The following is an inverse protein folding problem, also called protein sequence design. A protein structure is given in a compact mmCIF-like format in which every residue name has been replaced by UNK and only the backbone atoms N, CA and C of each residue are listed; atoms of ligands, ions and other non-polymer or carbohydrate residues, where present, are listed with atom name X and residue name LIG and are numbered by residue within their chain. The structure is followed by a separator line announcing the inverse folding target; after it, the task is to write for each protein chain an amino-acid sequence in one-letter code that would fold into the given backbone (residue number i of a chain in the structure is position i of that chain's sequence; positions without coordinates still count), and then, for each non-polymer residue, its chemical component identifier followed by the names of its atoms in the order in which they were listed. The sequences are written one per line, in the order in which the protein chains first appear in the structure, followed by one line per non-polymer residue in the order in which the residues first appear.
data_IF_500833875597
#
_entry.id   IF_500833875597
#
_cell.length_a   1.000
_cell.length_b   1.000
_cell.length_c   1.000
_cell.angle_alpha   90.00
_cell.angle_beta   90.00
_cell.angle_gamma   90.00
#
_symmetry.space_group_name_H-M   'P 1'
#
loop_
_entity.id
_entity.type
_entity.pdbx_description
1 polymer ?
#
# COMPACT_ATOMS: atom_id res chain seq x y z
N UNK A 1 -34.49 8.45 -15.49
CA UNK A 1 -33.52 10.01 -16.26
C UNK A 1 -34.52 10.98 -16.14
N UNK A 2 -33.60 12.22 -15.99
CA UNK A 2 -34.43 13.46 -15.85
C UNK A 2 -34.47 13.88 -16.81
N UNK A 3 -34.11 13.49 -18.53
CA UNK A 3 -33.31 13.85 -19.67
C UNK A 3 -33.26 15.03 -19.72
N UNK A 4 -32.30 15.54 -19.00
CA UNK A 4 -31.61 17.15 -18.65
C UNK A 4 -30.26 16.90 -20.21
N UNK A 5 -30.55 18.17 -20.85
CA UNK A 5 -29.47 17.81 -21.67
C UNK A 5 -27.81 18.77 -21.44
N UNK A 6 -27.83 19.38 -19.86
CA UNK A 6 -27.16 20.15 -19.43
C UNK A 6 -26.93 20.32 -18.07
N UNK A 7 -26.20 19.78 -17.32
CA UNK A 7 -25.86 19.93 -15.89
C UNK A 7 -25.02 20.81 -15.29
N UNK A 8 -24.99 21.58 -14.21
CA UNK A 8 -24.12 22.50 -13.53
C UNK A 8 -23.85 21.69 -12.14
N UNK A 9 -22.80 21.13 -12.20
CA UNK A 9 -22.24 20.60 -10.78
C UNK A 9 -21.70 21.84 -10.03
N UNK A 10 -22.34 22.31 -8.56
CA UNK A 10 -21.61 23.05 -7.93
C UNK A 10 -20.98 22.58 -6.63
N UNK A 11 -20.02 22.49 -6.03
CA UNK A 11 -18.85 21.72 -4.92
C UNK A 11 -18.59 23.00 -4.37
N UNK A 12 -19.09 22.93 -2.89
CA UNK A 12 -17.80 24.20 -2.18
C UNK A 12 -17.41 22.94 -1.14
N UNK A 13 -16.23 22.96 -1.27
CA UNK A 13 -15.24 22.63 -0.29
C UNK A 13 -14.61 23.48 1.06
N UNK A 14 -15.27 22.57 2.02
CA UNK A 14 -14.38 23.48 3.23
C UNK A 14 -15.95 24.91 3.78
N UNK A 15 -15.17 25.40 4.42
CA UNK A 15 -16.04 26.85 4.49
C UNK A 15 -15.79 27.79 4.36
N UNK A 16 -14.91 28.11 2.84
CA UNK A 16 -14.32 29.28 2.14
C UNK A 16 -15.16 29.18 1.24
N UNK A 17 -15.61 30.71 0.79
CA UNK A 17 -16.21 31.28 -0.71
C UNK A 17 -15.31 30.76 -1.49
N UNK A 18 -13.63 31.01 -1.26
CA UNK A 18 -12.62 30.77 -2.28
C UNK A 18 -12.68 29.25 -3.14
N UNK A 19 -13.25 28.36 -2.51
CA UNK A 19 -13.28 26.95 -2.53
C UNK A 19 -14.46 26.49 -3.37
N UNK A 20 -15.04 27.37 -4.05
CA UNK A 20 -16.42 26.77 -4.60
C UNK A 20 -16.15 27.01 -6.01
N UNK A 21 -16.34 25.53 -7.05
CA UNK A 21 -16.24 24.98 -7.68
C UNK A 21 -17.59 25.13 -8.62
N UNK A 22 -17.80 25.35 -10.38
CA UNK A 22 -18.90 25.08 -11.16
C UNK A 22 -18.14 23.99 -12.30
N UNK A 23 -18.82 23.24 -12.37
CA UNK A 23 -18.50 22.00 -13.63
C UNK A 23 -19.52 22.54 -14.62
N UNK A 24 -19.47 22.66 -15.32
CA UNK A 24 -20.82 22.51 -16.70
C UNK A 24 -20.65 21.14 -17.08
N UNK A 25 -21.11 20.19 -17.53
CA UNK A 25 -21.57 19.53 -18.13
C UNK A 25 -22.47 19.68 -19.13
N UNK A 26 -22.16 19.30 -20.54
CA UNK A 26 -23.38 18.70 -22.12
C UNK A 26 -23.65 16.99 -21.61
N UNK A 27 -25.27 16.66 -22.37
CA UNK A 27 -24.64 15.22 -22.22
C UNK A 27 -24.33 14.68 -23.51
N UNK A 28 -23.67 14.01 -23.05
CA UNK A 28 -23.10 12.75 -24.35
C UNK A 28 -24.31 11.14 -24.33
N UNK A 29 -24.40 11.28 -25.06
CA UNK A 29 -25.53 10.46 -25.88
C UNK A 29 -24.87 8.61 -25.51
N UNK A 30 -23.21 8.85 -26.30
CA UNK A 30 -22.77 7.65 -26.14
C UNK A 30 -21.89 7.08 -24.62
N UNK A 31 -21.78 8.15 -23.89
CA UNK A 31 -21.53 8.05 -22.46
C UNK A 31 -23.04 7.50 -21.54
N UNK A 32 -23.82 8.23 -22.11
CA UNK A 32 -24.99 7.78 -21.38
C UNK A 32 -25.83 6.20 -22.04
N UNK A 33 -25.62 5.84 -23.31
CA UNK A 33 -26.05 4.66 -23.85
C UNK A 33 -25.41 3.69 -23.06
N UNK A 34 -23.80 3.58 -22.74
CA UNK A 34 -23.09 2.73 -22.37
C UNK A 34 -23.04 2.42 -20.86
N UNK A 35 -23.39 3.83 -19.79
CA UNK A 35 -23.76 3.86 -18.76
C UNK A 35 -25.04 3.03 -18.58
N UNK A 36 -26.02 3.26 -19.02
CA UNK A 36 -27.25 2.25 -18.88
C UNK A 36 -27.18 0.61 -19.11
N UNK A 37 -26.31 0.70 -20.11
CA UNK A 37 -25.75 -0.88 -20.64
C UNK A 37 -25.15 -1.34 -18.99
N UNK A 38 -23.96 -0.84 -18.84
CA UNK A 38 -23.74 -1.17 -17.57
C UNK A 38 -24.43 -1.05 -16.25
N UNK A 39 -25.48 -0.21 -16.04
CA UNK A 39 -26.21 -0.27 -15.05
C UNK A 39 -27.15 -1.27 -15.09
N UNK A 40 -27.68 -1.71 -16.44
CA UNK A 40 -28.67 -2.81 -16.75
C UNK A 40 -27.79 -4.36 -16.23
N UNK A 41 -26.65 -4.19 -16.63
CA UNK A 41 -25.86 -5.70 -16.79
C UNK A 41 -25.87 -5.76 -14.91
N UNK A 42 -24.84 -4.53 -14.07
CA UNK A 42 -25.18 -4.42 -13.09
C UNK A 42 -26.48 -5.14 -12.28
N UNK A 43 -27.71 -4.42 -12.43
CA UNK A 43 -28.50 -5.09 -12.01
C UNK A 43 -29.05 -6.29 -12.15
N UNK A 44 -29.11 -6.96 -13.01
CA UNK A 44 -29.53 -7.90 -13.57
C UNK A 44 -28.77 -9.21 -13.36
N UNK A 45 -27.54 -9.32 -13.21
CA UNK A 45 -26.68 -10.13 -13.01
C UNK A 45 -26.43 -9.98 -11.67
N UNK A 46 -25.77 -9.00 -11.14
CA UNK A 46 -25.46 -9.10 -9.29
C UNK A 46 -26.16 -8.56 -8.03
N UNK A 47 -27.63 -8.02 -8.88
CA UNK A 47 -28.41 -7.87 -7.53
C UNK A 47 -29.93 -8.56 -7.73
N UNK A 48 -30.27 -8.90 -8.95
CA UNK A 48 -31.46 -9.94 -9.44
C UNK A 48 -30.89 -11.16 -9.34
N UNK A 49 -29.46 -11.63 -9.93
CA UNK A 49 -28.99 -13.17 -9.82
C UNK A 49 -27.88 -13.30 -8.48
N UNK A 50 -28.00 -12.36 -7.79
CA UNK A 50 -27.38 -12.27 -6.33
C UNK A 50 -25.87 -12.62 -6.64
N UNK A 51 -25.07 -12.62 -8.47
CA UNK A 51 -23.92 -12.98 -8.16
C UNK A 51 -22.86 -12.03 -7.96
N UNK A 52 -21.77 -12.44 -7.25
CA UNK A 52 -21.15 -11.53 -6.80
C UNK A 52 -20.16 -11.09 -7.91
N UNK A 53 -20.34 -9.18 -7.76
CA UNK A 53 -19.47 -8.78 -9.02
C UNK A 53 -18.00 -8.59 -8.69
N UNK A 54 -17.49 -8.89 -10.18
CA UNK A 54 -15.90 -8.82 -9.65
C UNK A 54 -15.31 -8.19 -9.74
N UNK A 55 -13.81 -8.10 -8.92
CA UNK A 55 -12.79 -7.17 -8.38
C UNK A 55 -12.58 -6.67 -8.97
N UNK A 56 -12.40 -5.09 -9.43
CA UNK A 56 -12.00 -4.40 -10.38
C UNK A 56 -11.07 -3.27 -10.05
N UNK A 57 -11.25 -3.43 -9.07
CA UNK A 57 -10.09 -2.35 -8.07
C UNK A 57 -8.95 -3.31 -7.93
N UNK A 58 -8.03 -2.05 -7.05
CA UNK A 58 -6.62 -2.29 -6.92
C UNK A 58 -6.50 -2.92 -6.14
N UNK A 59 -5.59 -4.39 -6.44
CA UNK A 59 -5.35 -5.19 -5.20
C UNK A 59 -4.86 -5.00 -3.22
N UNK A 60 -4.77 -3.81 -3.22
CA UNK A 60 -5.26 -3.58 -1.75
C UNK A 60 -6.39 -3.44 -1.20
N UNK A 61 -7.34 -2.70 -2.20
CA UNK A 61 -8.47 -2.29 -1.83
C UNK A 61 -9.59 -3.87 -1.83
N UNK A 62 -9.15 -4.77 -3.14
CA UNK A 62 -9.62 -5.69 -2.81
C UNK A 62 -9.52 -6.39 -1.53
N UNK A 63 -8.10 -6.56 -1.13
CA UNK A 63 -8.03 -7.62 0.16
C UNK A 63 -8.73 -6.99 1.45
N UNK A 64 -8.77 -5.21 1.69
CA UNK A 64 -9.24 -4.78 2.31
C UNK A 64 -10.86 -5.03 2.33
N UNK A 65 -11.88 -5.06 1.26
CA UNK A 65 -12.91 -5.85 0.97
C UNK A 65 -13.67 -6.99 1.51
N UNK A 66 -12.02 -8.07 1.10
CA UNK A 66 -12.33 -9.34 1.57
C UNK A 66 -12.16 -9.21 3.30
N UNK A 67 -10.98 -8.73 3.88
CA UNK A 67 -11.33 -8.62 5.27
C UNK A 67 -12.68 -8.78 5.83
N UNK A 68 -12.94 -7.20 5.43
CA UNK A 68 -14.34 -6.80 6.07
C UNK A 68 -15.21 -7.17 5.59
N UNK A 69 -15.53 -8.00 4.47
CA UNK A 69 -16.67 -9.24 4.55
C UNK A 69 -16.57 -10.41 5.47
N UNK A 70 -15.48 -10.80 5.68
CA UNK A 70 -15.08 -11.96 6.43
C UNK A 70 -14.95 -11.68 7.73
N UNK A 71 -14.29 -10.82 8.31
CA UNK A 71 -13.95 -9.87 9.64
C UNK A 71 -12.66 -10.56 10.31
N UNK A 72 -12.78 -10.61 11.15
CA UNK A 72 -11.23 -10.87 11.84
C UNK A 72 -10.87 -12.76 12.05
N UNK A 73 -9.43 -12.80 11.69
CA UNK A 73 -9.20 -14.31 11.28
C UNK A 73 -9.41 -15.34 12.83
N UNK A 74 -9.98 -16.42 12.58
CA UNK A 74 -10.33 -17.63 13.71
C UNK A 74 -9.01 -18.27 13.41
N UNK A 75 -8.14 -18.53 14.42
CA UNK A 75 -6.38 -19.28 14.48
C UNK A 75 -7.05 -20.44 14.94
N UNK A 76 -8.39 -20.87 15.76
CA UNK A 76 -8.62 -21.93 16.00
C UNK A 76 -9.69 -22.76 15.05
N UNK A 77 -9.62 -22.45 13.45
CA UNK A 77 -10.78 -22.41 12.86
C UNK A 77 -10.17 -23.52 11.58
N UNK A 78 -10.79 -24.65 10.97
CA UNK A 78 -10.23 -25.53 10.31
C UNK A 78 -9.83 -25.22 9.24
N UNK A 79 -8.73 -26.13 8.97
CA UNK A 79 -7.92 -25.68 7.11
C UNK A 79 -9.17 -26.24 6.14
N UNK A 80 -9.12 -24.82 5.53
CA UNK A 80 -9.94 -25.63 3.81
C UNK A 80 -9.41 -25.93 3.03
N UNK A 81 -9.62 -26.76 2.17
CA UNK A 81 -9.47 -27.35 0.59
C UNK A 81 -9.62 -26.00 -0.09
N UNK A 82 -8.30 -25.72 -0.43
CA UNK A 82 -8.79 -24.61 -1.98
C UNK A 82 -8.86 -25.49 -3.31
N UNK A 83 -9.51 -24.40 -3.73
CA UNK A 83 -9.88 -25.27 -5.26
C UNK A 83 -8.72 -25.11 -6.10
N UNK A 84 -8.70 -26.32 -7.13
CA UNK A 84 -7.78 -26.70 -7.93
C UNK A 84 -7.72 -25.68 -8.91
N UNK A 85 -8.32 -24.42 -9.71
CA UNK A 85 -8.55 -23.23 -10.05
C UNK A 85 -7.75 -22.52 -10.14
N UNK A 86 -7.07 -22.19 -8.31
CA UNK A 86 -6.58 -21.46 -7.99
C UNK A 86 -4.55 -21.91 -7.91
N UNK A 87 -4.48 -22.95 -8.23
CA UNK A 87 -3.43 -23.70 -8.38
C UNK A 87 -2.20 -22.32 -9.20
N UNK A 88 -2.85 -22.03 -10.21
CA UNK A 88 -1.95 -21.29 -11.40
C UNK A 88 -1.72 -19.74 -10.37
N UNK A 89 -2.54 -19.43 -10.11
CA UNK A 89 -2.70 -17.74 -8.80
C UNK A 89 -1.78 -18.15 -7.79
N UNK A 90 -1.33 -19.55 -7.49
CA UNK A 90 -0.13 -19.89 -6.56
C UNK A 90 1.11 -19.97 -6.92
N UNK A 91 1.30 -20.68 -8.19
CA UNK A 91 2.58 -20.45 -8.72
C UNK A 91 3.16 -19.35 -9.29
N UNK A 92 2.47 -18.23 -10.22
CA UNK A 92 2.68 -17.27 -10.36
C UNK A 92 3.44 -16.35 -8.65
N UNK A 93 2.42 -16.36 -7.96
CA UNK A 93 2.78 -15.50 -6.35
C UNK A 93 3.91 -15.82 -5.95
N UNK A 94 4.42 -17.24 -6.18
CA UNK A 94 5.89 -17.72 -5.69
C UNK A 94 7.01 -17.54 -6.52
N UNK A 95 6.29 -17.54 -8.13
CA UNK A 95 7.80 -17.04 -9.14
C UNK A 95 7.74 -15.49 -8.68
N UNK A 96 7.22 -14.48 -8.77
CA UNK A 96 7.00 -13.33 -8.13
C UNK A 96 7.57 -13.16 -7.32
N UNK A 97 7.27 -13.79 -6.45
CA UNK A 97 8.28 -13.63 -4.81
C UNK A 97 9.54 -14.00 -4.85
N UNK A 98 9.71 -15.07 -5.55
CA UNK A 98 11.59 -15.60 -5.85
C UNK A 98 12.29 -14.23 -6.55
N UNK A 99 11.39 -13.85 -7.70
CA UNK A 99 11.92 -12.42 -8.06
C UNK A 99 12.18 -11.50 -7.55
N UNK A 100 11.07 -11.08 -6.70
CA UNK A 100 11.52 -10.22 -5.60
C UNK A 100 12.44 -10.67 -4.44
N UNK A 101 12.59 -11.59 -4.11
CA UNK A 101 13.50 -12.17 -3.20
C UNK A 101 15.53 -11.53 -3.81
N UNK A 102 15.44 -12.03 -5.50
CA UNK A 102 16.35 -11.84 -6.16
C UNK A 102 16.91 -10.51 -6.36
N UNK A 103 15.86 -9.78 -6.31
CA UNK A 103 15.99 -7.65 -6.75
C UNK A 103 16.28 -7.48 -5.37
N UNK A 104 15.58 -7.69 -4.50
CA UNK A 104 16.17 -7.29 -3.07
C UNK A 104 18.00 -7.62 -2.42
N UNK A 105 18.01 -8.94 -2.81
CA UNK A 105 19.31 -9.19 -2.82
C UNK A 105 20.41 -8.74 -3.73
N UNK A 106 20.27 -8.24 -5.13
CA UNK A 106 20.62 -7.23 -5.68
C UNK A 106 20.96 -6.31 -5.00
N UNK A 107 19.77 -5.25 -4.33
CA UNK A 107 19.89 -4.02 -3.97
C UNK A 107 20.68 -4.19 -2.51
N UNK A 108 20.51 -5.33 -1.97
CA UNK A 108 21.38 -5.67 -1.00
C UNK A 108 23.24 -4.90 -1.19
N UNK A 109 23.35 -5.50 -2.18
CA UNK A 109 24.28 -5.77 -2.84
C UNK A 109 25.18 -4.61 -3.14
N UNK A 110 24.23 -3.67 -4.03
CA UNK A 110 24.60 -2.18 -4.47
C UNK A 110 24.58 -1.33 -3.59
N UNK A 111 24.01 -1.49 -2.41
CA UNK A 111 23.94 -1.00 -0.86
C UNK A 111 25.44 -0.87 -0.36
N UNK A 112 25.90 -2.31 -0.07
CA UNK A 112 26.97 -2.47 0.07
C UNK A 112 28.28 -1.99 -0.68
N UNK A 113 28.17 -1.88 -1.83
CA UNK A 113 29.21 -1.48 -2.80
C UNK A 113 29.00 0.01 -2.76
N UNK A 114 27.95 0.82 -2.41
CA UNK A 114 27.65 2.56 -2.05
C UNK A 114 28.45 2.97 -0.74
N UNK A 115 27.98 2.20 0.44
CA UNK A 115 28.59 2.31 1.32
C UNK A 115 30.62 1.91 0.85
N UNK A 116 30.84 1.23 0.48
CA UNK A 116 32.43 1.12 0.41
C UNK A 116 32.96 2.25 -0.57
N UNK A 117 32.31 2.57 -1.17
CA UNK A 117 32.66 3.75 -2.31
C UNK A 117 32.46 5.04 -1.64
N UNK A 118 31.37 5.45 -0.97
CA UNK A 118 31.33 6.73 -0.09
C UNK A 118 32.58 6.64 1.68
N UNK A 119 32.90 5.25 1.57
CA UNK A 119 34.02 4.99 2.99
C UNK A 119 34.68 6.42 3.05
N UNK A 120 35.50 6.37 2.21
CA UNK A 120 36.81 7.34 2.09
C UNK A 120 36.50 8.58 2.48
N UNK A 121 35.43 9.10 1.82
CA UNK A 121 34.90 10.20 1.49
C UNK A 121 34.71 10.88 3.05
N UNK A 122 33.54 9.60 4.21
CA UNK A 122 33.45 9.66 5.43
C UNK A 122 34.69 10.12 5.99
N UNK A 123 35.68 8.99 5.70
CA UNK A 123 36.97 9.00 6.49
C UNK A 123 37.51 10.79 6.30
N UNK A 124 37.85 11.30 5.34
CA UNK A 124 37.94 12.86 4.67
C UNK A 124 37.03 13.87 5.77
N UNK A 125 35.76 13.64 5.53
CA UNK A 125 34.94 14.44 6.19
C UNK A 125 35.19 14.69 8.05
N UNK A 126 35.98 13.18 8.83
CA UNK A 126 35.55 13.55 10.41
C UNK A 126 34.97 13.90 11.14
N UNK A 127 34.81 14.78 11.57
CA UNK A 127 33.98 15.36 12.00
C UNK A 127 32.96 16.49 11.56
N UNK A 128 33.05 16.87 10.06
CA UNK A 128 32.08 18.18 9.91
C UNK A 128 31.59 17.26 9.10
N UNK A 129 30.00 17.92 9.05
CA UNK A 129 29.01 17.33 8.77
C UNK A 129 28.93 17.56 6.86
N UNK A 130 29.31 18.86 6.28
CA UNK A 130 29.65 19.27 4.86
C UNK A 130 30.91 19.04 4.42
N UNK A 131 31.13 18.58 3.33
CA UNK A 131 32.25 18.49 2.32
C UNK A 131 32.02 19.20 0.73
N UNK A 132 33.53 19.76 0.11
CA UNK A 132 33.08 20.49 -1.32
C UNK A 132 34.15 19.69 -2.03
N UNK A 133 34.06 18.69 -3.17
CA UNK A 133 35.68 18.72 -4.00
C UNK A 133 34.62 19.37 -5.15
N UNK A 134 36.19 19.83 -5.75
CA UNK A 134 36.28 20.66 -6.59
C UNK A 134 37.07 20.02 -7.92
N UNK A 135 36.90 19.55 -9.40
CA UNK A 135 37.28 18.52 -10.18
C UNK A 135 37.13 19.88 -11.55
N UNK A 136 38.18 19.39 -12.30
CA UNK A 136 38.38 20.36 -13.88
C UNK A 136 37.03 20.95 -14.33
N UNK A 137 36.21 19.79 -13.91
CA UNK A 137 34.46 20.30 -14.97
C UNK A 137 33.61 20.09 -14.06
N UNK A 138 33.54 19.56 -12.37
CA UNK A 138 32.35 19.38 -11.93
C UNK A 138 32.62 19.60 -10.19
N UNK A 139 32.08 20.44 -9.55
CA UNK A 139 31.81 20.39 -8.16
C UNK A 139 30.88 19.69 -7.20
N UNK A 140 31.45 18.97 -6.03
CA UNK A 140 30.48 17.78 -5.62
C UNK A 140 29.96 18.43 -4.26
N UNK A 141 29.22 18.93 -3.89
CA UNK A 141 28.54 19.04 -2.30
C UNK A 141 28.62 17.77 -1.52
N UNK A 142 28.85 17.18 -0.69
CA UNK A 142 28.62 16.34 -0.08
C UNK A 142 28.01 16.77 1.51
N UNK A 143 26.79 15.87 2.21
CA UNK A 143 26.70 16.19 3.58
C UNK A 143 26.61 14.93 4.18
N UNK A 144 26.87 14.51 5.51
CA UNK A 144 26.99 13.55 6.53
C UNK A 144 26.33 14.23 7.68
N UNK A 145 25.24 14.40 7.41
CA UNK A 145 24.83 15.37 8.76
C UNK A 145 24.37 13.79 9.68
N UNK A 146 24.00 14.15 11.03
CA UNK A 146 23.60 13.27 12.17
C UNK A 146 21.86 13.63 11.93
N UNK A 147 21.32 11.91 11.77
CA UNK A 147 19.99 11.67 12.26
C UNK A 147 19.19 11.13 13.37
N UNK A 148 18.72 11.86 14.27
CA UNK A 148 18.30 11.62 15.45
C UNK A 148 16.97 10.83 15.42
N UNK A 149 16.79 9.46 15.64
CA UNK A 149 15.38 9.17 15.99
C UNK A 149 14.96 8.34 17.39
N UNK A 150 13.95 9.35 18.00
CA UNK A 150 13.27 8.88 19.07
C UNK A 150 11.98 7.80 19.17
N UNK A 151 11.86 6.66 19.68
CA UNK A 151 11.20 5.55 19.98
C UNK A 151 11.83 4.79 20.97
N UNK A 152 10.43 4.03 21.92
CA UNK A 152 10.56 2.94 22.55
C UNK A 152 10.86 1.62 21.69
N UNK A 153 12.13 1.14 22.69
CA UNK A 153 12.52 -0.64 21.87
C UNK A 153 11.37 -1.27 22.92
N UNK A 154 11.46 -2.83 22.30
CA UNK A 154 10.61 -3.80 22.83
C UNK A 154 10.91 -3.77 24.69
N UNK A 155 11.95 -3.33 24.58
CA UNK A 155 12.57 -3.37 26.51
C UNK A 155 11.19 -2.66 27.03
N UNK A 156 11.63 -1.58 26.70
CA UNK A 156 10.82 -0.22 27.23
C UNK A 156 9.70 -0.22 27.21
N UNK A 157 9.06 -0.69 26.02
CA UNK A 157 7.62 -1.63 26.16
C UNK A 157 7.48 -1.90 26.41
N UNK A 158 7.54 -3.22 27.08
CA UNK A 158 7.46 -3.88 27.94
C UNK A 158 7.00 -3.45 29.69
N UNK A 159 8.86 -2.62 29.70
CA UNK A 159 8.48 -1.75 31.21
C UNK A 159 7.29 -0.67 31.32
N UNK A 160 6.86 0.32 30.25
CA UNK A 160 5.85 0.72 30.23
C UNK A 160 4.57 0.20 30.94
N UNK A 161 4.40 -1.20 29.90
CA UNK A 161 3.41 -1.47 29.64
C UNK A 161 3.52 -2.56 31.81
N UNK A 162 4.12 -2.55 32.17
CA UNK A 162 4.68 -3.30 33.78
C UNK A 162 4.40 -1.99 34.23
N UNK A 163 5.03 -0.80 34.33
CA UNK A 163 5.16 0.29 35.38
C UNK A 163 3.90 1.26 35.10
N UNK A 164 3.70 1.52 33.72
CA UNK A 164 2.36 2.47 33.53
C UNK A 164 1.42 2.10 32.64
N UNK A 165 0.43 1.28 32.91
CA UNK A 165 -0.26 0.66 32.24
C UNK A 165 -1.36 1.29 31.62
N UNK A 166 -1.70 2.56 32.26
CA UNK A 166 -2.94 3.25 32.05
C UNK A 166 -1.87 4.28 30.75
N UNK A 167 -0.88 4.77 31.07
CA UNK A 167 -0.26 5.12 29.85
C UNK A 167 -0.13 4.38 28.47
N UNK A 168 0.27 3.23 28.85
CA UNK A 168 0.38 2.05 27.89
C UNK A 168 -0.86 1.73 27.02
N UNK A 169 -1.50 1.91 27.41
CA UNK A 169 -3.34 1.45 27.03
C UNK A 169 -4.08 2.51 26.20
N UNK A 170 -3.49 3.69 26.74
CA UNK A 170 -4.22 5.29 26.22
C UNK A 170 -3.40 5.38 25.03
N UNK A 171 -1.76 5.18 24.52
CA UNK A 171 -0.70 5.12 23.71
C UNK A 171 -0.42 4.23 22.72
N UNK A 172 -0.81 2.77 23.00
CA UNK A 172 -0.39 1.81 22.05
C UNK A 172 -1.81 0.92 21.90
N UNK A 173 -1.84 1.24 20.42
CA UNK A 173 -2.56 0.53 19.31
C UNK A 173 -2.13 -1.08 19.61
N UNK A 174 -2.83 -2.13 19.49
CA UNK A 174 -2.48 -3.56 18.50
C UNK A 174 -3.53 -3.50 17.45
N UNK A 175 -2.70 -3.34 15.97
CA UNK A 175 -3.44 -3.79 15.21
C UNK A 175 -3.60 -5.21 14.95
N UNK A 176 -4.15 -5.67 13.87
CA UNK A 176 -4.35 -7.00 13.35
C UNK A 176 -3.89 -7.16 11.72
N UNK A 177 -3.12 -7.78 11.34
CA UNK A 177 -2.90 -7.97 10.02
C UNK A 177 -2.19 -9.11 9.49
N UNK A 178 -3.35 -9.60 8.94
CA UNK A 178 -2.93 -11.29 8.12
C UNK A 178 -1.53 -10.94 6.61
N UNK A 179 -0.89 -11.62 7.05
CA UNK A 179 0.24 -12.27 6.32
C UNK A 179 0.02 -13.40 5.42
N UNK A 180 -0.21 -13.23 3.72
CA UNK A 180 -0.33 -14.85 3.01
C UNK A 180 1.15 -15.28 2.78
N UNK A 181 1.15 -16.55 3.35
CA UNK A 181 2.33 -17.11 3.20
C UNK A 181 2.01 -18.93 2.48
N UNK A 182 3.00 -18.57 1.43
CA UNK A 182 3.22 -20.44 0.29
C UNK A 182 3.76 -21.26 0.94
N UNK A 183 3.71 -22.28 1.36
CA UNK A 183 4.64 -23.14 1.05
C UNK A 183 4.74 -24.43 -0.35
N UNK A 184 5.47 -24.70 -1.12
CA UNK A 184 5.04 -26.00 -1.98
C UNK A 184 5.76 -27.13 -0.90
N UNK A 185 4.89 -28.47 -0.66
CA UNK A 185 5.28 -29.54 -0.65
C UNK A 185 5.10 -30.15 -2.00
N UNK A 186 6.30 -31.63 -1.93
CA UNK A 186 6.00 -32.15 -2.99
C UNK A 186 4.91 -33.10 -2.36
N UNK A 187 4.51 -33.81 -2.94
CA UNK A 187 3.29 -34.67 -3.20
C UNK A 187 4.32 -36.41 -2.70
N UNK A 188 3.79 -36.69 -1.71
CA UNK A 188 4.67 -38.17 -1.91
C UNK A 188 4.08 -38.99 -2.79
#
# INVERSE_FOLDING_TARGET
VMNLNEVYFACLYGNNEDEFFIRHMERDMDIEEDLIAEEEYFWTEHVLKKAEPPYTEKPDLVLESIRKHYGPADKDADSVKLSRTLAKNLEEYLARKAEKSALEAQIKKLEEQMKSSYAGVVEELGVSCQGVLKTGTSEYEVTYNPMYRTGIDKKGLEKLKINHPDVYDDYVSVSESRRFSVKKKEAA
#
